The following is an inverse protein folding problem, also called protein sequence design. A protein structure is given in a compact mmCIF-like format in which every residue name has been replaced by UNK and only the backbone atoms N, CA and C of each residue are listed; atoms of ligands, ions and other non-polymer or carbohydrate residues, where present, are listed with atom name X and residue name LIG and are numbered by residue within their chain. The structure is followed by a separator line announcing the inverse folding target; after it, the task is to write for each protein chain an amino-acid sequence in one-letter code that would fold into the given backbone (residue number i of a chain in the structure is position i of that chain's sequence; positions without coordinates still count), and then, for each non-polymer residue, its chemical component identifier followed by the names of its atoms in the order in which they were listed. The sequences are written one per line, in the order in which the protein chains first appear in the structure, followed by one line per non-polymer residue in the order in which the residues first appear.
data_IF_818578857401
#
_entry.id   IF_818578857401
#
_cell.length_a   1.000
_cell.length_b   1.000
_cell.length_c   1.000
_cell.angle_alpha   90.00
_cell.angle_beta   90.00
_cell.angle_gamma   90.00
#
_symmetry.space_group_name_H-M   'P 1'
#
loop_
_entity.id
_entity.type
_entity.pdbx_description
1 polymer ?
#
# COMPACT_ATOMS: atom_id res chain seq x y z
N UNK A 1 11.44 -7.68 -1.13
CA UNK A 1 9.81 -8.90 -0.73
C UNK A 1 10.04 -9.68 -1.02
N UNK A 2 9.51 -11.05 0.19
CA UNK A 2 10.00 -12.26 0.05
C UNK A 2 8.35 -12.85 0.04
N UNK A 3 8.58 -14.03 -0.86
CA UNK A 3 7.25 -14.64 -1.59
C UNK A 3 6.99 -15.14 0.13
N UNK A 4 5.80 -15.48 0.51
CA UNK A 4 5.29 -16.57 1.32
C UNK A 4 5.17 -18.20 0.53
N UNK A 5 5.32 -18.90 1.49
CA UNK A 5 5.92 -20.51 0.65
C UNK A 5 4.08 -20.83 0.22
N UNK A 6 2.78 -21.10 0.59
CA UNK A 6 1.97 -21.42 -0.33
C UNK A 6 1.56 -20.80 -1.28
N UNK A 7 1.31 -21.55 -2.40
CA UNK A 7 1.65 -22.05 -3.95
C UNK A 7 0.46 -20.53 -4.54
N UNK A 8 -0.58 -20.86 -3.99
CA UNK A 8 -1.95 -20.03 -3.68
C UNK A 8 -2.66 -19.39 -3.24
N UNK A 9 -2.96 -18.36 -2.59
CA UNK A 9 -3.92 -18.16 -1.36
C UNK A 9 -5.11 -17.14 -2.18
N UNK A 10 -6.56 -17.24 -1.79
CA UNK A 10 -7.30 -16.66 -1.95
C UNK A 10 -7.28 -15.58 -1.39
N UNK A 11 -8.04 -14.36 -2.19
CA UNK A 11 -8.07 -12.53 -1.56
C UNK A 11 -9.27 -13.54 0.08
N UNK A 12 -9.62 -14.17 0.14
CA UNK A 12 -10.23 -14.21 1.70
C UNK A 12 -8.96 -14.78 2.52
N UNK A 13 -8.13 -15.35 1.91
CA UNK A 13 -7.18 -15.88 3.02
C UNK A 13 -6.17 -14.99 3.32
N UNK A 14 -6.19 -13.89 2.42
CA UNK A 14 -4.99 -13.25 2.51
C UNK A 14 -5.45 -12.13 3.36
N UNK A 15 -6.70 -12.04 3.42
CA UNK A 15 -7.67 -10.97 4.81
C UNK A 15 -7.73 -11.66 5.56
N UNK A 16 -7.62 -12.89 5.83
CA UNK A 16 -7.52 -13.34 6.84
C UNK A 16 -5.93 -13.66 7.63
N UNK A 17 -5.34 -13.60 6.69
CA UNK A 17 -4.02 -13.77 7.27
C UNK A 17 -3.31 -12.53 7.67
N UNK A 18 -3.56 -11.25 6.77
CA UNK A 18 -3.22 -9.95 7.60
C UNK A 18 -3.86 -9.41 8.70
N UNK A 19 -5.30 -10.16 8.87
CA UNK A 19 -5.65 -9.17 10.19
C UNK A 19 -5.25 -9.95 11.23
N UNK A 20 -4.22 -11.32 11.40
CA UNK A 20 -3.59 -12.15 12.22
C UNK A 20 -1.93 -11.66 12.52
N UNK A 21 -1.57 -10.91 11.29
CA UNK A 21 0.15 -10.36 11.53
C UNK A 21 0.27 -9.43 12.01
N UNK A 22 1.71 -9.82 12.31
CA UNK A 22 2.05 -8.55 13.00
C UNK A 22 2.53 -7.60 12.08
N UNK A 23 2.76 -7.99 10.74
CA UNK A 23 3.61 -6.82 9.69
C UNK A 23 2.74 -7.08 8.61
N UNK A 24 2.69 -6.12 7.34
CA UNK A 24 2.44 -5.92 6.23
C UNK A 24 2.81 -7.02 5.33
N UNK A 25 1.68 -7.47 4.06
CA UNK A 25 2.09 -8.14 3.22
C UNK A 25 0.97 -7.43 2.17
N UNK A 26 1.86 -7.33 0.92
CA UNK A 26 1.39 -7.13 -0.36
C UNK A 26 1.03 -8.47 -1.25
N UNK A 27 -0.44 -8.28 -1.90
CA UNK A 27 -1.04 -9.55 -2.25
C UNK A 27 -1.14 -9.50 -4.20
N UNK A 28 -0.68 -10.20 -4.55
CA UNK A 28 -0.64 -10.02 -6.12
C UNK A 28 -1.27 -11.58 -6.89
N UNK A 29 -2.04 -11.52 -7.28
CA UNK A 29 -2.46 -12.58 -8.08
C UNK A 29 -2.62 -14.80 -7.26
N UNK A 30 -2.52 -14.00 -5.99
CA UNK A 30 -2.74 -15.70 -5.54
C UNK A 30 -1.44 -15.81 -4.41
N UNK A 31 -0.59 -14.47 -4.67
CA UNK A 31 1.27 -14.60 -4.03
C UNK A 31 0.79 -13.62 -2.59
N UNK A 32 1.60 -13.74 -1.72
CA UNK A 32 1.67 -12.66 -0.91
C UNK A 32 3.38 -12.52 -0.98
N UNK A 33 3.52 -11.48 -0.43
CA UNK A 33 4.73 -10.81 -0.44
C UNK A 33 5.19 -9.76 1.15
N UNK A 34 5.63 -10.14 2.02
CA UNK A 34 6.22 -9.79 3.28
C UNK A 34 6.61 -8.12 2.73
N UNK A 35 6.26 -7.21 3.33
CA UNK A 35 7.24 -6.06 2.93
C UNK A 35 7.71 -5.53 3.77
N UNK A 36 8.95 -5.37 3.59
CA UNK A 36 10.60 -4.76 4.01
C UNK A 36 10.06 -3.31 4.82
N UNK A 37 11.29 -2.91 5.46
CA UNK A 37 11.15 -1.39 6.15
C UNK A 37 11.94 -0.83 5.10
N UNK A 38 11.66 0.76 4.94
CA UNK A 38 12.16 1.50 4.30
C UNK A 38 13.25 2.25 5.54
N UNK A 39 14.11 2.70 4.16
CA UNK A 39 15.56 3.38 4.48
C UNK A 39 15.32 5.17 4.76
N UNK A 40 15.85 5.43 5.46
CA UNK A 40 16.09 7.02 5.64
C UNK A 40 15.52 8.01 4.87
N UNK A 41 16.66 8.01 3.78
CA UNK A 41 15.87 8.24 2.55
C UNK A 41 14.38 8.23 1.90
N UNK A 42 14.21 6.83 2.08
CA UNK A 42 12.85 7.06 1.46
C UNK A 42 11.48 7.51 2.55
N UNK A 43 12.11 7.31 3.37
CA UNK A 43 10.89 8.10 5.11
C UNK A 43 10.58 9.08 4.70
N UNK A 44 11.82 10.17 4.17
CA UNK A 44 12.06 12.01 4.08
C UNK A 44 11.03 12.05 3.15
N UNK A 45 11.39 11.67 1.65
CA UNK A 45 10.75 11.75 0.68
C UNK A 45 9.31 11.33 0.76
N UNK A 46 8.66 10.29 1.20
CA UNK A 46 7.50 9.88 1.81
C UNK A 46 7.19 11.20 2.73
N UNK A 47 7.70 11.60 3.45
CA UNK A 47 7.29 12.77 4.85
C UNK A 47 6.84 13.87 3.76
N UNK A 48 7.87 14.22 2.78
CA UNK A 48 7.68 15.82 2.40
C UNK A 48 6.51 15.62 1.32
N UNK A 49 6.28 14.55 0.61
CA UNK A 49 4.96 14.08 -0.03
C UNK A 49 3.60 14.19 0.46
N UNK A 50 3.80 13.71 1.54
CA UNK A 50 2.51 13.69 2.05
C UNK A 50 2.22 14.44 2.61
N UNK A 51 3.31 14.91 3.31
CA UNK A 51 2.89 16.63 4.21
C UNK A 51 2.13 17.74 3.50
N UNK A 52 3.22 17.76 2.06
CA UNK A 52 2.62 18.58 0.45
C UNK A 52 1.23 18.51 0.31
N UNK A 53 1.09 17.94 0.28
CA UNK A 53 -0.52 16.83 -0.55
C UNK A 53 -1.48 16.97 0.57
N UNK A 54 -1.18 16.68 1.98
CA UNK A 54 -1.88 16.64 2.93
C UNK A 54 -2.25 18.42 3.36
N UNK A 55 -1.13 19.14 2.90
CA UNK A 55 -1.61 20.76 2.94
C UNK A 55 -2.43 21.01 2.14
N UNK A 56 -2.06 21.26 0.79
CA UNK A 56 -2.45 21.48 -0.76
C UNK A 56 -4.48 21.00 -0.23
N UNK A 57 -4.34 19.92 -0.01
CA UNK A 57 -5.85 19.18 -0.46
C UNK A 57 -6.68 19.10 0.88
N UNK A 58 -6.05 20.00 2.25
CA UNK A 58 -7.21 19.79 2.97
C UNK A 58 -8.30 20.37 3.35
N UNK A 59 -8.54 21.32 1.85
CA UNK A 59 -9.36 22.10 1.97
C UNK A 59 -10.61 21.65 0.75
N UNK A 60 -9.87 20.94 -0.02
CA UNK A 60 -10.82 20.02 -0.95
C UNK A 60 -11.21 18.71 -0.77
N UNK A 61 -12.17 18.55 -1.06
CA UNK A 61 -13.21 17.39 -1.13
C UNK A 61 -12.27 16.09 -1.11
N UNK A 62 -10.81 15.67 -0.65
CA UNK A 62 -9.87 14.72 -0.86
C UNK A 62 -9.35 14.73 0.26
N UNK A 63 -8.92 12.92 1.01
CA UNK A 63 -8.76 12.33 1.64
C UNK A 63 -7.14 11.59 1.01
N UNK A 64 -6.08 12.56 1.74
CA UNK A 64 -4.65 11.78 1.40
C UNK A 64 -4.44 10.91 2.94
N UNK A 65 -3.83 9.55 2.40
CA UNK A 65 -3.73 8.61 2.95
C UNK A 65 -2.51 7.95 2.94
N UNK A 66 -1.29 7.66 3.85
CA UNK A 66 -0.36 7.00 4.29
C UNK A 66 -0.08 5.69 3.85
N UNK A 67 1.49 5.15 4.31
CA UNK A 67 1.09 3.58 3.85
C UNK A 67 0.75 2.76 4.88
N UNK A 68 0.11 2.88 5.78
CA UNK A 68 -0.94 1.50 6.43
C UNK A 68 -1.85 1.90 5.61
N UNK A 69 -2.59 2.29 4.53
CA UNK A 69 -3.98 2.31 4.38
C UNK A 69 -3.92 1.20 2.83
N UNK A 70 -4.71 0.45 3.19
CA UNK A 70 -4.64 -0.88 2.01
C UNK A 70 -5.71 -0.31 0.88
N UNK A 71 -4.87 -0.77 -0.36
CA UNK A 71 -5.49 -0.32 -1.71
C UNK A 71 -5.78 -1.72 -2.55
N UNK A 72 -6.99 -1.69 -2.39
CA UNK A 72 -7.68 -2.58 -3.78
C UNK A 72 -7.18 -2.26 -4.95
N UNK A 73 -6.28 -3.18 -6.07
CA UNK A 73 -5.92 -3.26 -7.21
C UNK A 73 -6.32 -3.92 -8.66
N UNK A 74 -6.38 -3.63 -9.39
CA UNK A 74 -6.22 -5.07 -10.40
C UNK A 74 -7.32 -5.57 -10.37
N UNK A 75 -8.75 -5.39 -9.91
CA UNK A 75 -10.17 -6.30 -10.08
C UNK A 75 -9.83 -7.04 -9.17
N UNK A 76 -9.54 -6.94 -7.98
CA UNK A 76 -9.64 -7.57 -6.89
C UNK A 76 -8.43 -8.57 -6.76
N UNK A 77 -7.31 -8.31 -7.59
CA UNK A 77 -6.45 -9.49 -8.40
C UNK A 77 -4.68 -8.44 -7.12
N UNK A 78 -5.06 -7.04 -6.79
CA UNK A 78 -4.11 -7.26 -5.73
C UNK A 78 -4.51 -5.89 -4.78
N UNK A 79 -3.36 -6.32 -3.39
CA UNK A 79 -3.92 -5.87 -2.47
C UNK A 79 -2.36 -4.92 -2.58
N UNK A 80 -2.40 -3.84 -2.11
CA UNK A 80 -1.19 -3.02 -1.57
C UNK A 80 -1.29 -1.95 -0.91
N UNK A 81 -0.05 -1.94 -0.09
CA UNK A 81 0.07 -0.59 0.59
C UNK A 81 1.25 0.54 0.01
N UNK A 82 0.39 1.36 -0.95
CA UNK A 82 1.18 2.38 -1.14
C UNK A 82 1.61 3.52 -0.19
N UNK A 83 2.82 4.07 -0.57
CA UNK A 83 3.33 4.71 0.40
C UNK A 83 2.21 6.29 0.33
N UNK A 84 1.81 6.90 -0.57
CA UNK A 84 0.60 7.37 -0.72
C UNK A 84 -0.65 7.17 -1.40
N UNK A 85 -1.46 7.08 -0.98
CA UNK A 85 -3.06 7.52 -1.77
C UNK A 85 -3.89 8.52 -1.06
N UNK A 86 -4.67 8.70 -2.80
CA UNK A 86 -5.51 10.00 -2.76
C UNK A 86 -7.05 9.68 -2.98
N UNK A 87 -7.81 10.01 -2.00
CA UNK A 87 -9.37 9.88 -2.39
C UNK A 87 -10.08 10.76 -2.44
N UNK A 88 -10.74 11.44 -3.70
CA UNK A 88 -11.36 12.39 -3.70
C UNK A 88 -13.10 12.13 -3.93
N UNK A 89 -14.17 12.37 -2.99
CA UNK A 89 -15.40 12.79 -3.08
C UNK A 89 -15.35 11.48 -1.70
N UNK A 90 -16.45 10.46 -2.34
CA UNK A 90 -16.74 9.58 -1.56
C UNK A 90 -15.71 8.33 -1.22
N UNK A 91 -15.46 7.66 -0.17
CA UNK A 91 -14.32 6.50 -0.24
C UNK A 91 -15.29 5.27 0.00
N UNK A 92 -14.88 4.78 -1.13
CA UNK A 92 -15.53 2.80 -1.64
C UNK A 92 -14.04 2.00 -0.62
N UNK A 93 -14.81 1.13 0.06
CA UNK A 93 -14.45 0.40 0.17
C UNK A 93 -14.46 -1.07 0.12
N UNK A 94 -13.46 -2.65 0.25
CA UNK A 94 -13.85 -3.57 -0.29
C UNK A 94 -13.99 -4.84 0.77
N UNK A 95 -14.85 -5.62 -0.01
CA UNK A 95 -15.22 -6.62 1.16
C UNK A 95 -16.03 -6.07 2.42
N UNK A 96 -16.42 -5.54 2.57
CA UNK A 96 -17.73 -4.85 3.71
C UNK A 96 -16.71 -4.27 4.83
N UNK A 97 -15.06 -4.15 4.90
CA UNK A 97 -14.23 -3.54 5.90
C UNK A 97 -14.19 -2.19 5.35
N UNK A 98 -13.44 -1.58 6.88
CA UNK A 98 -13.20 -0.13 6.44
C UNK A 98 -11.67 -0.08 6.26
N UNK A 99 -11.02 -0.60 6.24
CA UNK A 99 -9.51 -1.02 5.89
C UNK A 99 -9.09 -1.39 4.62
N UNK A 100 -9.91 -0.88 3.49
CA UNK A 100 -9.15 -1.23 2.18
C UNK A 100 -10.26 -0.44 1.67
N UNK A 101 -9.31 0.75 0.46
CA UNK A 101 -10.34 1.58 -0.13
C UNK A 101 -9.99 1.02 -1.86
N UNK A 102 -11.22 1.33 -2.33
CA UNK A 102 -10.67 0.80 -4.39
C UNK A 102 -11.03 2.05 -5.18
N UNK A 103 -11.18 3.53 -4.76
CA UNK A 103 -11.12 4.31 -5.63
C UNK A 103 -10.41 5.48 -5.50
N UNK A 104 -8.97 5.28 -5.05
CA UNK A 104 -8.14 6.24 -5.09
C UNK A 104 -7.95 6.84 -6.30
N UNK A 105 -7.64 8.10 -6.60
CA UNK A 105 -7.33 9.36 -7.69
C UNK A 105 -5.99 9.12 -8.13
N UNK A 106 -5.06 8.82 -7.49
CA UNK A 106 -4.10 8.85 -6.95
C UNK A 106 -2.92 8.27 -6.45
N UNK A 107 -1.98 7.17 -6.95
CA UNK A 107 -1.52 6.24 -6.30
C UNK A 107 0.58 6.80 -5.91
N UNK A 108 0.85 7.32 -5.08
CA UNK A 108 2.64 7.24 -5.28
C UNK A 108 2.79 6.73 -4.20
N UNK A 109 4.12 5.88 -5.36
CA UNK A 109 5.19 5.07 -4.65
C UNK A 109 6.52 5.69 -4.87
N UNK A 110 7.02 5.45 -3.72
CA UNK A 110 8.23 6.50 -3.46
C UNK A 110 9.53 4.73 -3.65
N UNK A 111 10.46 5.24 -4.63
CA UNK A 111 11.12 4.14 -4.91
C UNK A 111 12.59 3.59 -4.06
N UNK A 112 12.55 2.61 -4.26
CA UNK A 112 13.70 2.40 -3.00
C UNK A 112 14.82 1.43 -3.82
N UNK A 113 16.42 1.61 -3.85
CA UNK A 113 16.84 1.05 -4.01
C UNK A 113 16.94 -0.90 -3.56
N UNK A 114 17.02 -1.53 -4.29
CA UNK A 114 17.25 -2.96 -3.85
C UNK A 114 18.46 -3.23 -3.40
N UNK A 115 18.90 -4.27 -2.50
CA UNK A 115 19.82 -4.77 -2.24
C UNK A 115 20.78 -5.08 -3.45
N UNK A 116 20.02 -5.47 -4.24
CA UNK A 116 21.00 -5.80 -5.79
C UNK A 116 21.72 -4.66 -6.67
N UNK A 117 21.09 -3.42 -6.26
CA UNK A 117 21.36 -1.81 -6.58
C UNK A 117 22.06 -1.84 -6.02
N UNK A 118 22.22 -1.98 -4.54
CA UNK A 118 23.17 -1.07 -3.59
C UNK A 118 24.41 -2.09 -4.05
N UNK A 119 24.57 -3.38 -4.19
CA UNK A 119 25.82 -3.96 -4.50
C UNK A 119 26.51 -3.76 -5.53
N UNK A 120 25.72 -3.09 -6.54
CA UNK A 120 26.38 -2.89 -7.89
C UNK A 120 26.58 -1.45 -7.90
N UNK A 121 26.56 -0.73 -7.04
CA UNK A 121 26.24 1.01 -6.61
C UNK A 121 28.25 1.05 -6.98
#
# INVERSE_FOLDING_TARGET
MLKLQKTFITAEEFFAIEEAAEYKSEYYHGEMFAMSGASFAHNLIFSNILGNLYSKLRNADCIVFGSDMKVQLDEAKHYAYPDVSVVCGDVGFAHKSNDTIVNPVLIIEVLSESPMNMTNA
#
